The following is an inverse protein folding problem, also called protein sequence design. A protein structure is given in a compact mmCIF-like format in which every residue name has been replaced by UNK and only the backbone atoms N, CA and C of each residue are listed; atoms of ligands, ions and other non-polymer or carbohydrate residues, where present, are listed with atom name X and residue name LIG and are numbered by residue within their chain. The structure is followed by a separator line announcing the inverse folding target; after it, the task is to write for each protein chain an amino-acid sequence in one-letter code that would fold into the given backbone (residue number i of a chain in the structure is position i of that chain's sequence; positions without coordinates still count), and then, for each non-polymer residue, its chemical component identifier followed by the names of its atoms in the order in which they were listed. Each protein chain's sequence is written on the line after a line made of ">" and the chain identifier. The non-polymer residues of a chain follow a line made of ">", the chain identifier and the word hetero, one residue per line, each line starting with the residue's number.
data_IF_756246282162
#
_entry.id   IF_756246282162
#
_cell.length_a   1.000
_cell.length_b   1.000
_cell.length_c   1.000
_cell.angle_alpha   90.00
_cell.angle_beta   90.00
_cell.angle_gamma   90.00
#
_symmetry.space_group_name_H-M   'P 1'
#
loop_
_entity.id
_entity.type
_entity.pdbx_description
1 polymer ?
#
# COMPACT_ATOMS: atom_id res chain seq x y z
N UNK A 1 9.31 -21.53 4.60
CA UNK A 1 10.09 -20.28 4.82
C UNK A 1 9.33 -19.65 3.23
N UNK A 2 8.10 -18.56 3.53
CA UNK A 2 7.23 -17.67 2.78
C UNK A 2 8.47 -16.47 2.20
N UNK A 3 9.05 -16.69 0.94
CA UNK A 3 9.60 -15.41 0.23
C UNK A 3 8.47 -14.54 0.55
N UNK A 4 8.41 -13.33 1.35
CA UNK A 4 7.89 -11.98 1.16
C UNK A 4 8.42 -11.75 -0.10
N UNK A 5 7.95 -11.81 -1.77
CA UNK A 5 8.96 -11.15 -2.56
C UNK A 5 8.62 -9.47 -2.88
N UNK A 6 9.67 -8.81 -2.20
CA UNK A 6 9.25 -7.53 -2.43
C UNK A 6 9.29 -7.22 -4.07
N UNK A 7 8.30 -6.72 -4.03
CA UNK A 7 7.63 -5.93 -5.00
C UNK A 7 8.15 -4.76 -5.42
N UNK A 8 8.91 -4.15 -6.31
CA UNK A 8 9.47 -3.44 -6.33
C UNK A 8 8.36 -2.12 -7.19
N UNK A 9 8.85 -1.08 -6.58
CA UNK A 9 8.07 -0.07 -7.39
C UNK A 9 7.62 0.17 -8.77
N UNK A 10 8.25 -0.25 -9.63
CA UNK A 10 8.14 -0.60 -11.09
C UNK A 10 6.88 -1.45 -11.46
N UNK A 11 7.01 -2.57 -10.73
CA UNK A 11 6.10 -3.57 -10.69
C UNK A 11 4.98 -3.34 -10.29
N UNK A 12 4.55 -2.46 -9.28
CA UNK A 12 3.38 -2.24 -8.72
C UNK A 12 3.38 -1.10 -9.55
N UNK A 13 3.85 -0.58 -10.41
CA UNK A 13 3.42 0.54 -11.52
C UNK A 13 3.16 0.33 -12.48
N UNK A 14 3.54 -1.19 -13.12
CA UNK A 14 3.30 -1.71 -14.19
C UNK A 14 1.60 -2.58 -14.15
N UNK A 15 1.64 -2.79 -12.63
CA UNK A 15 0.07 -3.44 -12.02
C UNK A 15 -1.07 -2.24 -12.42
N UNK A 16 -0.48 -1.02 -11.28
CA UNK A 16 -1.22 -0.29 -11.49
C UNK A 16 -1.76 0.73 -12.71
N UNK A 17 -0.58 0.50 -13.81
CA UNK A 17 -1.28 1.35 -14.87
C UNK A 17 -2.44 1.60 -15.56
N UNK A 18 -2.99 0.15 -15.95
CA UNK A 18 -4.43 0.16 -16.43
C UNK A 18 -5.27 1.03 -15.94
N UNK A 19 -5.25 0.86 -14.28
CA UNK A 19 -5.91 1.83 -13.33
C UNK A 19 -6.43 3.39 -13.31
N UNK A 20 -4.69 4.16 -13.72
CA UNK A 20 -3.96 5.00 -13.77
C UNK A 20 -4.59 6.06 -15.23
N UNK A 21 -4.26 5.05 -16.15
CA UNK A 21 -4.54 5.77 -17.58
C UNK A 21 -6.58 5.33 -17.50
N UNK A 22 -6.66 4.63 -17.13
CA UNK A 22 -8.37 4.57 -17.47
C UNK A 22 -9.32 5.99 -17.51
N UNK A 23 -10.10 6.62 -18.16
CA UNK A 23 -10.71 7.61 -18.36
C UNK A 23 -11.28 7.99 -16.91
N UNK A 24 -11.13 9.52 -16.86
CA UNK A 24 -11.73 10.17 -15.67
C UNK A 24 -11.07 10.22 -14.09
N UNK A 25 -10.01 9.28 -14.04
CA UNK A 25 -9.46 9.19 -12.69
C UNK A 25 -8.10 9.73 -12.78
N UNK A 26 -7.16 10.77 -13.63
CA UNK A 26 -6.63 11.51 -13.75
C UNK A 26 -7.21 13.03 -14.27
N UNK A 27 -6.75 13.81 -13.96
CA UNK A 27 -7.03 15.30 -14.48
C UNK A 27 -5.72 15.56 -15.47
N UNK A 28 -6.00 16.57 -16.22
CA UNK A 28 -4.85 16.98 -17.00
C UNK A 28 -4.00 17.75 -15.79
N UNK A 29 -4.63 18.83 -14.96
CA UNK A 29 -3.87 19.48 -13.78
C UNK A 29 -3.44 18.74 -13.16
N UNK A 30 -3.87 17.17 -12.38
CA UNK A 30 -3.30 16.29 -11.52
C UNK A 30 -1.61 16.08 -12.70
N UNK A 31 -2.01 15.74 -13.20
CA UNK A 31 -0.09 14.80 -14.22
C UNK A 31 0.34 16.09 -14.62
N UNK A 32 -0.08 17.47 -14.62
CA UNK A 32 1.03 17.93 -15.15
C UNK A 32 1.57 18.75 -13.54
N UNK A 33 0.88 18.55 -12.46
CA UNK A 33 1.47 19.03 -10.90
C UNK A 33 2.17 17.89 -10.58
N UNK A 34 1.82 16.25 -10.97
CA UNK A 34 2.65 15.34 -10.72
C UNK A 34 4.29 15.04 -11.68
N UNK A 35 4.05 15.84 -12.91
CA UNK A 35 4.96 16.43 -13.69
C UNK A 35 6.33 17.10 -13.14
N UNK A 36 5.55 18.67 -12.64
CA UNK A 36 6.27 19.53 -12.38
C UNK A 36 7.59 19.06 -11.00
N UNK A 37 6.25 18.50 -9.92
CA UNK A 37 7.10 17.66 -8.94
C UNK A 37 7.63 16.66 -9.35
N UNK A 38 7.64 16.04 -10.17
CA UNK A 38 8.90 15.40 -10.76
C UNK A 38 10.70 15.90 -11.51
N UNK A 39 10.06 16.89 -11.97
CA UNK A 39 11.08 17.95 -12.24
C UNK A 39 11.75 18.68 -10.92
N UNK A 40 10.96 18.71 -10.01
CA UNK A 40 11.75 19.54 -9.24
C UNK A 40 12.53 19.18 -7.84
N UNK A 41 12.03 17.67 -7.72
CA UNK A 41 12.83 16.89 -7.01
C UNK A 41 14.24 16.61 -6.96
N UNK A 42 14.87 16.72 -5.53
CA UNK A 42 16.00 16.34 -6.05
C UNK A 42 16.58 14.89 -5.19
N UNK A 43 17.55 14.01 -6.33
CA UNK A 43 18.07 14.26 -7.60
C UNK A 43 16.94 14.19 -8.45
N UNK A 44 17.10 15.23 -9.15
CA UNK A 44 16.32 15.44 -10.75
C UNK A 44 15.72 14.08 -11.59
N UNK A 45 14.14 13.76 -11.67
CA UNK A 45 13.62 12.62 -11.87
C UNK A 45 13.23 12.82 -13.55
N UNK A 46 12.65 14.16 -14.10
CA UNK A 46 12.67 14.88 -15.04
C UNK A 46 13.48 15.98 -15.58
N UNK A 47 14.06 15.69 -16.65
CA UNK A 47 14.71 17.07 -17.08
C UNK A 47 13.87 18.08 -17.67
N UNK A 48 14.21 19.39 -17.66
CA UNK A 48 12.72 20.27 -18.41
C UNK A 48 11.97 20.31 -19.42
N UNK A 49 13.21 19.21 -20.26
CA UNK A 49 12.21 19.38 -22.06
C UNK A 49 11.76 18.16 -21.76
N UNK A 50 11.73 16.81 -20.72
CA UNK A 50 10.83 15.94 -20.92
C UNK A 50 9.75 16.32 -20.08
N UNK A 51 10.11 17.08 -19.03
CA UNK A 51 8.66 17.49 -18.34
C UNK A 51 7.64 18.42 -19.96
N UNK A 52 8.39 19.54 -20.17
CA UNK A 52 7.43 20.04 -21.66
C UNK A 52 7.11 19.12 -22.15
N UNK A 53 7.36 17.60 -22.42
CA UNK A 53 7.04 16.77 -23.42
C UNK A 53 5.68 16.07 -22.79
N UNK A 54 5.75 16.06 -21.62
CA UNK A 54 4.66 15.02 -21.09
C UNK A 54 3.84 16.06 -20.49
N UNK A 55 3.87 17.44 -20.54
CA UNK A 55 2.68 18.34 -20.59
C UNK A 55 2.48 19.45 -21.78
N UNK A 56 2.82 18.50 -22.68
CA UNK A 56 2.23 19.04 -24.05
C UNK A 56 0.72 18.80 -23.87
N UNK A 57 -0.30 19.83 -24.41
CA UNK A 57 -1.66 19.40 -24.40
C UNK A 57 -2.36 19.18 -25.80
N UNK A 58 -0.96 19.12 -26.77
CA UNK A 58 -1.79 18.68 -28.24
C UNK A 58 -1.70 17.18 -27.56
N UNK A 59 -1.01 16.77 -26.41
CA UNK A 59 -1.68 15.39 -26.96
C UNK A 59 -2.25 14.81 -25.69
N UNK A 60 -3.14 13.42 -26.31
CA UNK A 60 -4.86 12.86 -25.33
C UNK A 60 -3.54 12.98 -24.01
N UNK A 61 -4.32 13.00 -22.74
CA UNK A 61 -4.27 12.59 -21.62
C UNK A 61 -3.62 11.21 -21.32
N UNK A 62 -4.28 10.00 -21.70
CA UNK A 62 -3.83 9.04 -21.47
C UNK A 62 -2.23 8.78 -22.36
N UNK A 63 -1.99 9.04 -23.50
CA UNK A 63 -0.74 8.87 -24.27
C UNK A 63 0.06 9.73 -23.57
N UNK A 64 0.17 10.64 -22.80
CA UNK A 64 0.66 11.86 -22.14
C UNK A 64 1.42 10.76 -20.73
N UNK A 65 0.57 10.28 -20.10
CA UNK A 65 -0.08 9.31 -18.75
C UNK A 65 1.37 8.30 -19.32
N UNK A 66 0.65 7.56 -20.32
CA UNK A 66 0.89 6.04 -20.29
C UNK A 66 3.00 6.19 -21.27
N UNK A 67 3.04 7.20 -21.43
CA UNK A 67 4.34 7.67 -22.12
C UNK A 67 5.36 7.69 -21.06
N UNK A 68 5.02 8.49 -20.06
CA UNK A 68 5.53 8.90 -18.60
C UNK A 68 5.66 7.76 -17.57
N UNK A 69 4.89 7.33 -17.57
CA UNK A 69 4.46 5.65 -16.83
C UNK A 69 5.75 4.91 -17.03
N UNK A 70 5.84 4.54 -18.81
CA UNK A 70 6.80 3.90 -19.79
C UNK A 70 8.14 4.89 -19.48
N UNK A 71 8.53 5.63 -19.20
CA UNK A 71 9.58 6.42 -19.25
C UNK A 71 9.89 6.25 -17.63
N UNK A 72 9.26 6.50 -16.81
CA UNK A 72 9.76 6.27 -15.34
C UNK A 72 10.14 4.82 -14.70
N UNK A 73 9.30 4.10 -15.77
CA UNK A 73 9.91 2.56 -15.36
C UNK A 73 11.48 1.51 -16.25
N UNK A 74 11.52 2.57 -17.20
CA UNK A 74 12.21 2.29 -18.01
C UNK A 74 13.69 3.03 -17.21
N UNK A 75 13.81 4.17 -16.12
CA UNK A 75 14.79 4.57 -15.09
C UNK A 75 14.93 3.86 -13.99
N UNK A 76 14.15 2.86 -13.74
CA UNK A 76 13.89 2.59 -12.34
C UNK A 76 13.25 2.61 -11.24
N UNK A 77 13.76 2.13 -10.15
CA UNK A 77 12.87 2.18 -8.75
C UNK A 77 12.58 3.16 -8.47
N UNK A 78 13.59 3.79 -7.94
CA UNK A 78 13.74 5.46 -7.35
C UNK A 78 12.69 6.07 -8.55
N UNK A 79 12.75 6.46 -9.74
CA UNK A 79 11.42 7.28 -10.26
C UNK A 79 10.16 7.00 -9.83
N UNK A 80 10.03 5.59 -9.84
CA UNK A 80 8.61 5.12 -9.78
C UNK A 80 8.52 5.47 -8.63
N UNK A 81 8.97 5.35 -7.20
CA UNK A 81 8.64 5.66 -6.16
C UNK A 81 8.30 7.04 -6.15
N UNK A 82 9.09 8.11 -6.54
CA UNK A 82 8.99 9.18 -6.63
C UNK A 82 7.41 9.68 -6.96
N UNK A 83 7.48 8.51 -8.12
CA UNK A 83 5.35 9.45 -8.75
C UNK A 83 4.45 8.65 -7.91
N UNK A 84 4.86 7.61 -7.08
CA UNK A 84 4.02 7.11 -5.89
C UNK A 84 4.04 8.00 -4.85
N UNK A 85 4.82 9.08 -4.39
CA UNK A 85 5.31 10.20 -3.56
C UNK A 85 4.22 11.30 -4.15
N UNK A 86 4.48 11.71 -5.43
CA UNK A 86 3.88 12.81 -6.05
C UNK A 86 2.37 12.29 -6.06
N UNK A 87 1.59 11.03 -6.47
CA UNK A 87 0.53 10.95 -6.58
C UNK A 87 -0.19 10.96 -4.87
N UNK A 88 0.25 10.23 -3.59
CA UNK A 88 0.35 10.67 -2.82
C UNK A 88 -0.29 12.08 -2.02
N UNK A 89 0.55 12.70 -2.41
CA UNK A 89 0.39 14.23 -1.82
C UNK A 89 -0.34 15.16 -2.84
N UNK A 90 -0.73 14.81 -3.86
CA UNK A 90 -1.53 15.61 -5.24
C UNK A 90 -3.42 14.75 -5.06
N UNK A 91 -3.00 13.64 -4.81
CA UNK A 91 -4.12 12.97 -5.03
C UNK A 91 -4.46 11.89 -4.01
N UNK A 92 -4.27 12.00 -2.82
CA UNK A 92 -4.39 10.54 -1.87
C UNK A 92 -5.18 9.38 -1.85
N UNK A 93 -6.66 10.00 -2.82
CA UNK A 93 -7.95 9.27 -2.08
C UNK A 93 -7.50 8.16 -3.61
N UNK A 94 -6.98 8.45 -4.84
CA UNK A 94 -6.30 7.85 -5.87
C UNK A 94 -5.37 6.81 -5.43
N UNK A 95 -4.52 7.11 -5.06
CA UNK A 95 -3.33 6.82 -4.20
C UNK A 95 -3.78 5.33 -3.70
N UNK A 96 -4.95 5.56 -2.34
CA UNK A 96 -5.61 4.70 -1.34
C UNK A 96 -5.76 3.29 -2.13
N UNK A 97 -7.07 4.27 -3.30
CA UNK A 97 -7.87 3.11 -4.14
C UNK A 97 -6.84 2.36 -4.98
N UNK A 98 -5.47 2.25 -5.41
CA UNK A 98 -4.62 1.77 -6.01
C UNK A 98 -4.36 0.25 -6.37
N UNK A 99 -4.69 -0.54 -7.05
CA UNK A 99 -5.15 -1.85 -6.82
C UNK A 99 -3.78 -2.37 -6.09
N UNK A 100 -2.20 -2.03 -6.63
CA UNK A 100 -1.42 -2.42 -6.04
C UNK A 100 -1.81 -2.86 -4.98
N UNK A 101 -2.27 -1.54 -3.83
CA UNK A 101 -2.16 -1.25 -2.55
C UNK A 101 -3.23 -1.87 -2.07
N UNK A 102 -4.45 -2.49 -2.45
CA UNK A 102 -5.38 -3.13 -2.12
C UNK A 102 -4.86 -4.77 -2.15
N UNK A 103 -4.26 -5.26 -2.67
CA UNK A 103 -3.45 -6.61 -2.97
C UNK A 103 -2.91 -7.01 -1.58
N UNK A 104 -1.95 -6.02 -1.01
CA UNK A 104 -1.13 -6.51 -0.38
C UNK A 104 -2.07 -6.05 1.21
N UNK A 105 -3.61 -4.97 1.31
CA UNK A 105 -3.80 -5.31 2.40
C UNK A 105 -4.35 -6.34 2.65
N UNK A 106 -5.22 -6.89 1.97
CA UNK A 106 -5.96 -8.62 1.65
C UNK A 106 -5.20 -9.96 2.10
N UNK A 107 -4.19 -9.79 1.61
CA UNK A 107 -2.54 -10.80 1.58
C UNK A 107 -2.52 -10.36 3.41
N UNK A 108 -2.14 -9.77 3.86
CA UNK A 108 -1.67 -9.69 4.76
C UNK A 108 -2.99 -10.08 6.10
N UNK A 109 -3.98 -9.11 6.40
CA UNK A 109 -5.23 -9.59 6.71
C UNK A 109 -5.50 -11.12 6.81
N UNK A 110 -5.53 -11.69 5.83
CA UNK A 110 -5.27 -13.32 5.68
C UNK A 110 -4.02 -14.26 6.26
N UNK A 111 -3.45 -13.66 6.42
CA UNK A 111 -1.87 -14.16 6.82
C UNK A 111 -2.19 -13.85 8.31
N UNK A 112 -2.22 -12.71 8.80
CA UNK A 112 -2.78 -12.79 10.88
C UNK A 112 -3.87 -13.76 10.78
N UNK A 113 -4.76 -13.52 10.17
CA UNK A 113 -5.96 -14.52 10.61
C UNK A 113 -6.03 -16.17 10.56
N UNK A 114 -5.13 -16.86 9.55
CA UNK A 114 -4.22 -17.99 9.42
C UNK A 114 -3.50 -17.93 10.78
N UNK A 115 -2.53 -17.31 11.13
CA UNK A 115 -1.83 -17.51 11.92
C UNK A 115 -2.87 -17.56 13.59
N UNK A 116 -3.69 -16.75 14.25
CA UNK A 116 -4.42 -16.61 15.05
C UNK A 116 -5.24 -17.85 15.18
N UNK A 117 -5.78 -18.17 14.10
CA UNK A 117 -7.03 -19.29 14.19
C UNK A 117 -6.07 -20.62 13.81
N UNK A 118 -5.38 -20.46 13.45
CA UNK A 118 -4.11 -21.45 13.70
C UNK A 118 -3.23 -21.99 14.96
N UNK A 119 -3.13 -21.30 15.47
CA UNK A 119 -2.98 -21.15 16.89
C UNK A 119 -3.92 -21.58 17.85
N UNK A 120 -5.31 -20.91 17.51
CA UNK A 120 -6.58 -21.21 18.21
C UNK A 120 -6.83 -22.70 18.25
N UNK A 121 -6.94 -23.47 17.01
CA UNK A 121 -7.12 -24.75 16.88
C UNK A 121 -5.71 -25.17 17.30
N UNK A 122 -4.97 -25.31 17.43
CA UNK A 122 -3.88 -26.24 18.08
C UNK A 122 -3.77 -26.06 19.47
N UNK A 123 -4.37 -25.01 19.97
CA UNK A 123 -4.62 -24.86 21.29
C UNK A 123 -5.69 -25.83 21.80
N UNK A 124 -6.61 -25.83 21.21
CA UNK A 124 -7.88 -26.88 21.64
C UNK A 124 -7.59 -28.05 20.97
N UNK A 125 -6.92 -28.28 20.07
CA UNK A 125 -6.31 -29.73 19.87
C UNK A 125 -5.92 -30.59 20.85
N UNK A 126 -4.67 -29.64 20.86
CA UNK A 126 -3.34 -30.11 21.71
C UNK A 126 -3.80 -30.07 23.35
N UNK A 127 -5.00 -29.99 23.80
CA UNK A 127 -5.73 -29.57 25.04
C UNK A 127 -6.16 -31.22 25.28
N UNK A 128 -5.47 -32.26 25.93
CA UNK A 128 -6.03 -33.18 26.28
C UNK A 128 -6.22 -33.53 27.61
N UNK A 129 -7.29 -32.91 28.29
CA UNK A 129 -7.71 -33.36 29.91
C UNK A 129 -6.63 -32.03 30.71
N UNK A 130 -7.32 -31.32 31.20
CA UNK A 130 -6.71 -30.34 32.05
C UNK A 130 -6.21 -30.22 33.15
N UNK A 131 -5.13 -31.26 33.12
CA UNK A 131 -4.20 -31.83 35.04
C UNK A 131 -2.52 -31.05 34.68
N UNK A 132 -2.31 -30.14 33.62
CA UNK A 132 -0.69 -30.15 33.21
C UNK A 132 -0.62 -29.02 33.18
N UNK A 133 -1.50 -27.76 33.80
CA UNK A 133 -1.63 -26.32 33.65
C UNK A 133 -1.38 -25.53 34.61
N UNK A 134 -1.08 -25.95 35.90
CA UNK A 134 -0.31 -25.36 36.75
C UNK A 134 0.92 -24.83 37.11
N UNK A 135 1.48 -25.71 35.97
CA UNK A 135 3.14 -24.97 35.99
C UNK A 135 3.64 -23.73 34.86
N UNK A 136 2.37 -23.43 33.59
CA UNK A 136 2.65 -22.92 32.65
C UNK A 136 2.34 -21.44 32.58
N UNK A 137 1.63 -21.21 33.73
CA UNK A 137 1.14 -19.93 33.83
C UNK A 137 2.05 -18.82 34.62
N UNK A 138 3.26 -19.47 35.35
CA UNK A 138 4.01 -18.84 35.60
C UNK A 138 5.15 -18.52 34.59
N UNK A 139 4.94 -19.37 33.35
CA UNK A 139 6.54 -18.72 32.66
C UNK A 139 5.82 -17.99 31.85
N UNK A 140 4.87 -17.73 31.42
CA UNK A 140 4.16 -16.92 30.29
C UNK A 140 3.33 -15.49 31.46
N UNK A 141 3.59 -14.40 31.34
CA UNK A 141 3.16 -13.68 32.33
C UNK A 141 2.04 -12.67 31.60
N UNK A 142 1.54 -13.37 30.33
CA UNK A 142 0.46 -12.52 29.76
C UNK A 142 -1.33 -13.26 30.06
N UNK A 143 -1.68 -12.13 31.08
CA UNK A 143 -2.69 -12.51 31.31
C UNK A 143 -3.67 -11.98 29.89
N UNK A 144 -4.88 -13.14 29.47
CA UNK A 144 -5.73 -12.80 28.65
C UNK A 144 -6.63 -11.55 28.74
N UNK A 145 -6.61 -10.78 29.54
CA UNK A 145 -7.22 -9.40 29.68
C UNK A 145 -6.58 -8.67 28.62
N UNK A 146 -5.12 -8.37 29.48
CA UNK A 146 -4.45 -7.69 28.82
C UNK A 146 -4.76 -7.34 27.36
N UNK A 147 -4.01 -8.57 26.73
CA UNK A 147 -4.21 -8.99 25.21
C UNK A 147 -5.64 -8.36 24.40
N UNK A 148 -6.86 -9.05 25.56
CA UNK A 148 -7.99 -8.05 24.87
C UNK A 148 -8.34 -6.82 24.90
N UNK A 149 -7.53 -5.84 26.06
CA UNK A 149 -8.08 -4.69 26.51
C UNK A 149 -6.99 -4.61 25.12
N UNK A 150 -5.70 -4.15 24.85
CA UNK A 150 -5.19 -3.41 23.62
C UNK A 150 -5.35 -3.84 22.10
N UNK A 151 -6.24 -5.30 21.94
CA UNK A 151 -6.89 -5.39 20.73
C UNK A 151 -8.21 -4.88 20.80
N UNK A 152 -8.86 -4.36 21.92
CA UNK A 152 -10.18 -3.87 21.73
C UNK A 152 -9.70 -2.10 21.60
N UNK A 153 -8.60 -1.68 21.59
CA UNK A 153 -8.62 -0.39 21.75
C UNK A 153 -7.89 -0.17 20.53
N UNK A 154 -7.03 -1.07 19.88
CA UNK A 154 -6.53 -0.68 18.63
C UNK A 154 -7.91 -0.84 17.36
N UNK A 155 -8.62 -1.66 17.90
CA UNK A 155 -9.63 -1.96 16.56
C UNK A 155 -10.38 -0.79 17.20
N UNK A 156 -11.18 -0.04 18.22
CA UNK A 156 -12.02 1.37 18.64
C UNK A 156 -10.82 2.33 17.70
N UNK A 157 -9.99 2.79 17.70
CA UNK A 157 -9.05 3.57 16.92
C UNK A 157 -9.32 3.11 15.62
N UNK A 158 -9.46 2.29 14.76
CA UNK A 158 -9.37 2.13 13.62
C UNK A 158 -11.13 2.45 12.87
N UNK A 159 -11.99 1.71 13.68
CA UNK A 159 -13.42 2.38 13.49
C UNK A 159 -13.60 3.47 13.61
N UNK A 160 -13.23 4.53 14.73
CA UNK A 160 -13.32 5.53 15.00
C UNK A 160 -12.60 6.61 13.78
N UNK A 161 -11.22 6.23 13.15
CA UNK A 161 -11.08 7.13 12.36
C UNK A 161 -11.49 6.75 10.75
N UNK A 162 -12.51 5.27 10.62
CA UNK A 162 -13.38 5.28 9.31
C UNK A 162 -14.63 5.90 9.68
N UNK A 163 -14.86 6.53 10.83
CA UNK A 163 -16.30 7.00 10.86
C UNK A 163 -15.92 8.76 10.11
N UNK A 164 -14.67 9.07 10.70
CA UNK A 164 -14.46 10.55 10.67
C UNK A 164 -14.72 10.94 8.97
N UNK A 165 -14.35 9.74 8.50
CA UNK A 165 -14.45 10.11 6.46
C UNK A 165 -15.47 9.98 5.99
N UNK A 166 -16.44 9.81 6.76
CA UNK A 166 -17.93 9.80 5.70
C UNK A 166 -18.38 11.40 5.81
#
# INVERSE_FOLDING_TARGET
>A
MLFMKYQSYCDRLRQDMAFLTSSGRLSEQLVDKIVLQLNRVYPQILTNKEAEKFRNPKASLHSRLSSLIAHLQKRGDKPCQEFYRALQINAEQLYINLPSRKSLSSTFFLACFGVAAGLAFFMYCCNPGSKVLGGAKKVLGFSPIIIGRHISNICLLYLEDTSRKQ
#
